data_IF_150385784313
#
_entry.id   IF_150385784313
#
_cell.length_a   1.000
_cell.length_b   1.000
_cell.length_c   1.000
_cell.angle_alpha   90.00
_cell.angle_beta   90.00
_cell.angle_gamma   90.00
#
_symmetry.space_group_name_H-M   'P 1'
#
loop_
_entity.id
_entity.type
_entity.pdbx_description
1 polymer ?
#
# COMPACT_ATOMS: atom_id res chain seq x y z
N UNK A 1 -17.50 -16.61 24.66
CA UNK A 1 -17.38 -15.87 25.42
C UNK A 1 -18.71 -15.95 25.88
N UNK A 2 -19.40 -16.11 27.68
CA UNK A 2 -20.04 -15.89 28.19
C UNK A 2 -20.92 -14.24 27.73
N UNK A 3 -21.74 -13.82 27.91
CA UNK A 3 -22.06 -11.94 28.01
C UNK A 3 -22.02 -11.27 29.34
N UNK A 4 -21.66 -12.00 30.41
CA UNK A 4 -21.13 -11.45 31.38
C UNK A 4 -19.81 -11.20 31.45
N UNK A 5 -18.64 -12.13 31.11
CA UNK A 5 -17.37 -12.54 30.82
C UNK A 5 -17.05 -11.23 30.12
N UNK A 6 -17.89 -10.84 28.48
CA UNK A 6 -17.54 -9.90 27.70
C UNK A 6 -17.68 -8.66 28.43
N UNK A 7 -18.66 -8.09 29.06
CA UNK A 7 -19.00 -7.11 29.84
C UNK A 7 -17.94 -7.16 30.75
N UNK A 8 -17.17 -7.84 32.30
CA UNK A 8 -16.23 -7.19 32.63
C UNK A 8 -14.72 -6.61 31.99
N UNK A 9 -14.78 -7.98 30.96
CA UNK A 9 -13.30 -7.53 29.44
C UNK A 9 -13.88 -6.09 29.56
N UNK A 10 -14.90 -6.00 28.40
CA UNK A 10 -14.76 -4.22 28.21
C UNK A 10 -15.13 -3.44 29.45
N UNK A 11 -15.25 -3.35 30.58
CA UNK A 11 -15.47 -2.38 31.93
C UNK A 11 -13.67 -2.42 32.15
N UNK A 12 -12.54 -3.39 31.62
CA UNK A 12 -11.58 -3.17 32.27
C UNK A 12 -11.02 -2.47 31.09
N UNK A 13 -11.03 -2.80 29.83
CA UNK A 13 -10.05 -2.11 28.33
C UNK A 13 -10.68 -0.59 28.34
N UNK A 14 -12.08 -0.27 28.96
CA UNK A 14 -12.57 1.13 29.33
C UNK A 14 -11.08 1.80 30.26
N UNK A 15 -10.73 1.38 31.33
CA UNK A 15 -9.95 1.79 32.41
C UNK A 15 -8.83 1.76 32.28
N UNK A 16 -8.41 0.71 31.13
CA UNK A 16 -6.77 0.52 30.70
C UNK A 16 -6.59 1.92 29.54
N UNK A 17 -5.97 2.67 29.84
CA UNK A 17 -5.29 4.01 29.27
C UNK A 17 -4.08 3.93 28.22
N UNK A 18 -4.00 2.71 28.57
CA UNK A 18 -2.93 2.21 27.39
C UNK A 18 -3.34 1.89 26.20
N UNK A 19 -4.59 1.27 25.96
CA UNK A 19 -5.01 0.37 24.82
C UNK A 19 -6.13 1.61 24.52
N UNK A 20 -6.76 2.55 25.22
CA UNK A 20 -7.22 4.00 24.80
C UNK A 20 -6.23 5.12 23.62
N UNK A 21 -5.65 5.34 24.27
CA UNK A 21 -4.54 5.93 24.37
C UNK A 21 -3.85 5.46 22.94
N UNK A 22 -3.87 3.79 22.48
CA UNK A 22 -3.38 3.87 21.73
C UNK A 22 -4.20 3.46 20.25
N UNK A 23 -5.50 3.11 20.65
CA UNK A 23 -7.08 3.16 19.86
C UNK A 23 -6.86 4.65 19.46
N UNK A 24 -6.88 5.63 20.02
CA UNK A 24 -6.97 7.27 19.61
C UNK A 24 -5.91 7.47 18.72
N UNK A 25 -4.66 7.21 18.43
CA UNK A 25 -3.33 7.27 18.12
C UNK A 25 -3.41 6.61 16.82
N UNK A 26 -3.87 5.43 16.90
CA UNK A 26 -4.23 4.66 15.44
C UNK A 26 -5.09 5.20 14.71
N UNK A 27 -6.33 5.84 15.20
CA UNK A 27 -7.11 6.13 14.36
C UNK A 27 -6.73 7.81 13.90
N UNK A 28 -6.07 8.56 14.69
CA UNK A 28 -5.35 9.67 14.27
C UNK A 28 -4.52 9.96 13.00
N UNK A 29 -3.39 8.74 13.20
CA UNK A 29 -2.74 8.65 12.36
C UNK A 29 -3.08 8.01 11.00
N UNK A 30 -4.19 7.31 10.78
CA UNK A 30 -5.07 6.98 9.95
C UNK A 30 -5.77 7.53 9.33
N UNK A 31 -6.17 8.88 10.10
CA UNK A 31 -6.72 9.95 8.93
C UNK A 31 -5.48 10.61 8.36
N UNK A 32 -4.45 11.19 9.28
CA UNK A 32 -3.55 11.90 8.82
C UNK A 32 -3.22 11.23 7.20
N UNK A 33 -2.98 9.89 7.48
CA UNK A 33 -1.89 9.15 6.32
C UNK A 33 -3.33 9.05 5.53
N UNK A 34 -4.84 8.67 5.44
CA UNK A 34 -5.44 8.81 4.54
C UNK A 34 -6.00 9.95 3.90
N UNK A 35 -5.57 11.42 4.35
CA UNK A 35 -5.64 12.46 3.66
C UNK A 35 -4.60 12.40 2.96
N UNK A 36 -3.10 12.17 3.33
CA UNK A 36 -1.82 12.42 2.74
C UNK A 36 -1.78 11.61 1.36
N UNK A 37 -2.37 10.18 1.57
CA UNK A 37 -2.37 9.51 0.47
C UNK A 37 -3.39 9.98 -0.77
N UNK A 38 -4.62 10.34 -0.31
CA UNK A 38 -5.52 11.22 -1.23
C UNK A 38 -4.52 12.16 -1.94
N UNK A 39 -3.88 13.73 -1.10
CA UNK A 39 -2.94 14.59 -1.48
C UNK A 39 -1.87 13.72 -2.62
N UNK A 40 -1.32 12.61 -2.42
CA UNK A 40 -0.35 12.14 -2.96
C UNK A 40 -0.97 11.33 -4.39
N UNK A 41 -2.13 11.12 -4.36
CA UNK A 41 -3.18 10.64 -5.79
C UNK A 41 -3.05 11.49 -6.80
N UNK A 42 -4.00 12.93 -5.83
CA UNK A 42 -4.42 13.89 -6.58
C UNK A 42 -3.06 14.77 -7.40
N UNK A 43 -1.74 14.93 -6.66
CA UNK A 43 -1.11 15.83 -6.79
C UNK A 43 -0.08 14.87 -8.22
N UNK A 44 0.20 13.76 -7.42
CA UNK A 44 1.43 12.23 -7.99
C UNK A 44 1.47 12.52 -9.54
N UNK A 45 2.69 12.61 -9.47
CA UNK A 45 2.90 12.68 -11.29
C UNK A 45 3.03 11.25 -11.84
N UNK A 46 2.40 10.74 -11.87
CA UNK A 46 2.69 9.37 -11.94
C UNK A 46 1.63 8.85 -13.01
N UNK A 47 1.09 9.89 -13.97
CA UNK A 47 0.52 9.80 -15.37
C UNK A 47 1.25 10.08 -15.97
N UNK A 48 2.46 10.17 -16.26
CA UNK A 48 3.14 10.87 -17.41
C UNK A 48 4.61 9.62 -18.08
N UNK A 49 4.99 8.40 -16.91
CA UNK A 49 5.46 7.58 -16.80
C UNK A 49 5.64 6.33 -16.91
N UNK A 50 4.22 6.28 -16.82
CA UNK A 50 4.00 4.83 -16.49
C UNK A 50 2.61 4.37 -17.22
N UNK A 51 3.28 3.01 -17.98
CA UNK A 51 1.91 2.98 -19.33
C UNK A 51 0.76 2.70 -18.11
N UNK A 52 -0.85 2.91 -18.90
CA UNK A 52 -2.34 2.87 -18.48
C UNK A 52 -2.14 2.42 -17.58
N UNK A 53 -1.83 0.55 -18.26
CA UNK A 53 -2.17 -0.68 -17.05
C UNK A 53 -1.18 -0.50 -15.56
N UNK A 54 -0.10 -0.19 -15.55
CA UNK A 54 -0.15 -0.43 -14.31
C UNK A 54 -0.01 1.00 -13.45
N UNK A 55 -0.76 1.86 -13.95
CA UNK A 55 -1.34 3.19 -13.61
C UNK A 55 -2.81 2.88 -13.04
N UNK A 56 -3.54 1.63 -13.59
CA UNK A 56 -5.13 1.39 -13.24
C UNK A 56 -4.66 0.57 -12.19
N UNK A 57 -3.52 -0.27 -12.00
CA UNK A 57 -3.22 -1.34 -11.05
C UNK A 57 -2.73 -0.11 -9.78
N UNK A 58 -1.51 0.71 -10.24
CA UNK A 58 -1.25 1.69 -8.62
C UNK A 58 -2.18 2.57 -8.44
N UNK A 59 -3.11 2.95 -9.27
CA UNK A 59 -4.36 3.81 -8.23
C UNK A 59 -5.27 2.97 -7.65
N UNK A 60 -5.22 1.49 -8.13
CA UNK A 60 -6.13 0.37 -7.52
C UNK A 60 -5.55 0.16 -5.89
N UNK A 61 -4.19 -0.20 -5.93
CA UNK A 61 -3.58 -0.16 -4.82
C UNK A 61 -3.88 0.91 -4.00
N UNK A 62 -3.41 2.14 -4.60
CA UNK A 62 -3.61 3.79 -3.47
C UNK A 62 -4.93 3.44 -2.99
N UNK A 63 -5.79 3.16 -3.78
CA UNK A 63 -7.53 3.34 -2.94
C UNK A 63 -7.67 2.67 -1.75
N UNK A 64 -7.30 1.04 -2.34
CA UNK A 64 -7.17 0.33 -1.06
C UNK A 64 -6.65 0.48 -0.08
N UNK A 65 -5.36 1.40 0.04
CA UNK A 65 -4.69 1.64 1.07
C UNK A 65 -5.39 2.78 1.61
N UNK A 66 -6.10 3.54 1.09
CA UNK A 66 -7.01 4.67 1.42
C UNK A 66 -8.34 3.76 2.14
N UNK A 67 -8.65 3.11 1.69
CA UNK A 67 -9.76 2.21 2.36
C UNK A 67 -9.59 1.37 3.75
N UNK A 68 -8.08 1.22 3.50
CA UNK A 68 -7.73 0.19 4.84
C UNK A 68 -7.59 1.44 6.07
N UNK A 69 -7.15 2.41 5.58
CA UNK A 69 -7.09 3.53 6.40
C UNK A 69 -8.17 3.96 7.20
N UNK A 70 -9.33 4.68 6.38
CA UNK A 70 -10.74 4.49 6.72
C UNK A 70 -11.20 3.53 7.50
N UNK A 71 -10.98 2.02 7.44
CA UNK A 71 -11.84 1.13 7.73
C UNK A 71 -10.86 1.19 9.38
N UNK A 72 -9.95 1.58 9.08
CA UNK A 72 -8.93 1.52 10.81
C UNK A 72 -9.54 2.69 11.64
N UNK A 73 -9.78 4.27 10.84
CA UNK A 73 -10.59 4.78 11.83
C UNK A 73 -11.82 4.75 12.17
N UNK A 74 -12.62 3.87 11.35
CA UNK A 74 -13.90 3.37 11.36
C UNK A 74 -14.25 2.61 12.50
N UNK A 75 -13.22 1.60 12.65
CA UNK A 75 -13.11 0.27 13.51
C UNK A 75 -12.40 0.89 15.00
N UNK A 76 -11.27 1.38 15.10
CA UNK A 76 -10.93 1.68 16.31
C UNK A 76 -11.04 3.12 16.90
N UNK A 77 -11.53 4.15 16.17
CA UNK A 77 -12.77 5.25 16.57
C UNK A 77 -14.27 4.77 17.15
N UNK A 78 -14.50 4.12 16.62
CA UNK A 78 -15.74 3.85 17.23
C UNK A 78 -15.95 2.82 18.34
N UNK A 79 -15.09 1.85 18.46
CA UNK A 79 -14.53 1.30 19.70
C UNK A 79 -14.07 2.04 21.01
N UNK A 80 -13.18 3.27 21.00
CA UNK A 80 -12.43 4.63 21.19
C UNK A 80 -13.56 5.24 22.44
N UNK A 81 -14.68 5.58 21.18
CA UNK A 81 -15.68 6.72 21.27
C UNK A 81 -16.59 5.62 22.43
N UNK A 82 -16.81 4.28 22.11
CA UNK A 82 -17.53 3.48 22.86
C UNK A 82 -17.24 3.37 24.49
N UNK A 83 -16.00 2.81 24.74
CA UNK A 83 -15.25 3.11 25.47
C UNK A 83 -14.86 3.97 26.38
N UNK A 84 -14.82 5.23 26.12
CA UNK A 84 -14.71 6.85 26.77
C UNK A 84 -15.78 7.43 27.23
N UNK A 85 -16.55 7.37 26.26
CA UNK A 85 -17.91 8.30 26.24
C UNK A 85 -19.17 7.77 26.12
N UNK A 86 -20.05 6.72 25.70
CA UNK A 86 -20.92 5.77 25.93
C UNK A 86 -21.14 4.54 27.20
N UNK A 87 -21.78 5.44 27.72
CA UNK A 87 -22.45 4.51 28.97
C UNK A 87 -24.18 4.37 29.21
N UNK A 88 -24.38 3.03 29.17
CA UNK A 88 -25.50 2.40 29.42
C UNK A 88 -25.75 2.37 30.88
N UNK A 89 -27.19 2.85 31.32
CA UNK A 89 -27.88 2.28 32.64
C UNK A 89 -28.42 0.49 32.75
N UNK A 90 -28.86 0.27 31.87
CA UNK A 90 -29.15 -1.24 31.83
C UNK A 90 -28.27 -2.19 31.16
N UNK A 91 -27.69 -3.23 31.87
CA UNK A 91 -27.49 -4.28 31.89
C UNK A 91 -25.47 -3.81 32.22
N UNK A 92 -24.99 -4.22 30.93
CA UNK A 92 -23.02 -3.69 30.89
C UNK A 92 -23.48 -2.42 30.90
N UNK A 93 -22.46 -1.68 31.63
CA UNK A 93 -22.39 -0.30 31.36
C UNK A 93 -21.67 0.39 30.34
N UNK A 94 -20.71 -0.45 29.61
CA UNK A 94 -20.34 -0.28 28.22
C UNK A 94 -21.13 -1.46 27.13
N UNK A 95 -21.89 -0.60 26.20
CA UNK A 95 -22.76 -1.51 25.16
C UNK A 95 -21.76 -2.69 24.38
N UNK A 96 -22.42 -4.30 24.56
CA UNK A 96 -21.32 -5.05 23.46
C UNK A 96 -21.99 -5.07 22.34
N UNK A 97 -20.81 -5.06 21.52
CA UNK A 97 -21.30 -5.78 19.90
C UNK A 97 -21.98 -6.98 20.29
N UNK A 98 -22.83 -7.37 18.84
CA UNK A 98 -22.88 -8.78 18.61
C UNK A 98 -21.74 -9.16 18.05
N UNK A 99 -21.47 -10.77 17.81
CA UNK A 99 -20.48 -11.10 17.33
C UNK A 99 -20.09 -10.65 15.71
N UNK A 100 -21.31 -10.83 14.75
CA UNK A 100 -21.77 -10.61 13.58
C UNK A 100 -21.55 -9.06 13.14
N UNK A 101 -21.45 -7.87 14.33
CA UNK A 101 -21.30 -6.62 13.80
C UNK A 101 -20.00 -6.29 14.07
N UNK A 102 -19.24 -7.08 14.91
CA UNK A 102 -18.16 -6.64 15.26
C UNK A 102 -17.06 -6.99 14.12
N UNK A 103 -17.19 -8.49 13.67
CA UNK A 103 -16.91 -8.84 12.57
C UNK A 103 -17.44 -8.01 11.40
N UNK A 104 -18.46 -7.31 10.90
CA UNK A 104 -18.69 -6.36 9.93
C UNK A 104 -18.02 -5.23 10.33
N UNK A 105 -17.76 -4.82 11.02
CA UNK A 105 -16.80 -3.76 11.55
C UNK A 105 -15.26 -3.90 10.79
N UNK A 106 -14.66 -4.74 11.03
CA UNK A 106 -13.59 -5.81 10.58
C UNK A 106 -13.59 -6.02 9.47
N UNK A 107 -14.54 -6.21 8.60
CA UNK A 107 -14.03 -7.41 7.16
C UNK A 107 -13.58 -6.38 6.20
N UNK A 108 -13.99 -4.38 6.08
CA UNK A 108 -13.73 -3.68 5.13
C UNK A 108 -11.94 -3.64 5.15
N UNK A 109 -11.28 -3.86 6.90
CA UNK A 109 -9.63 -3.80 6.79
C UNK A 109 -9.15 -4.93 6.34
N UNK A 110 -9.70 -6.40 6.52
CA UNK A 110 -9.43 -7.88 6.01
C UNK A 110 -9.40 -7.58 4.30
N UNK A 111 -10.43 -7.26 4.17
CA UNK A 111 -10.16 -7.02 2.20
C UNK A 111 -9.21 -6.35 2.28
N UNK A 112 -9.29 -5.13 2.60
CA UNK A 112 -7.93 -3.80 1.93
C UNK A 112 -6.38 -5.00 2.23
N UNK A 113 -6.23 -5.32 3.38
CA UNK A 113 -5.04 -6.03 3.23
C UNK A 113 -4.88 -6.92 2.45
N UNK A 114 -5.51 -7.34 2.16
CA UNK A 114 -5.51 -8.62 1.59
C UNK A 114 -5.79 -8.03 -0.14
N UNK A 115 -6.06 -6.82 -0.56
CA UNK A 115 -6.18 -6.70 -1.62
C UNK A 115 -5.11 -6.09 -1.67
N UNK A 116 -3.90 -5.53 -1.11
CA UNK A 116 -2.79 -4.89 -1.34
C UNK A 116 -1.75 -5.72 -1.62
N UNK A 117 -2.15 -7.05 -1.16
CA UNK A 117 -0.92 -8.08 -1.28
C UNK A 117 -0.86 -8.66 -2.24
N UNK A 118 -2.16 -9.01 -2.94
CA UNK A 118 -2.53 -9.31 -4.24
C UNK A 118 -2.30 -7.97 -5.49
N UNK A 119 -2.33 -7.26 -5.29
CA UNK A 119 -2.40 -5.93 -5.98
C UNK A 119 -0.53 -5.57 -6.61
N UNK A 120 -0.09 -6.22 -5.55
CA UNK A 120 1.91 -5.72 -5.74
C UNK A 120 2.36 -7.39 -6.88
N UNK A 121 1.38 -8.51 -6.28
CA UNK A 121 1.37 -9.58 -7.63
C UNK A 121 1.06 -9.23 -8.62
N UNK A 122 -0.42 -8.62 -9.11
CA UNK A 122 -0.39 -7.69 -10.53
C UNK A 122 0.21 -7.05 -10.92
N UNK A 123 0.50 -6.51 -10.12
CA UNK A 123 1.44 -5.14 -10.51
C UNK A 123 2.90 -6.54 -11.06
N UNK A 124 3.60 -6.83 -10.80
CA UNK A 124 4.31 -7.44 -10.77
C UNK A 124 4.49 -8.42 -11.78
N UNK A 125 3.45 -8.93 -12.35
CA UNK A 125 2.91 -9.95 -13.75
C UNK A 125 2.57 -9.00 -14.58
N UNK A 126 1.81 -8.05 -14.67
CA UNK A 126 1.99 -6.78 -15.50
C UNK A 126 3.51 -6.37 -15.55
N UNK A 127 4.79 -6.08 -15.08
CA UNK A 127 5.75 -5.10 -15.11
C UNK A 127 6.51 -6.43 -15.97
N UNK A 128 5.96 -7.75 -15.48
CA UNK A 128 6.87 -8.92 -16.41
C UNK A 128 6.82 -9.57 -17.78
N UNK A 129 4.96 -9.03 -18.31
CA UNK A 129 4.48 -8.84 -19.74
C UNK A 129 5.50 -7.78 -20.08
N UNK A 130 5.43 -6.63 -19.63
CA UNK A 130 6.23 -4.92 -20.15
C UNK A 130 7.67 -5.42 -20.19
N UNK A 131 8.10 -6.40 -19.63
CA UNK A 131 9.84 -6.74 -19.26
C UNK A 131 10.43 -7.71 -20.96
N UNK A 132 9.01 -8.83 -20.78
CA UNK A 132 9.21 -9.99 -21.74
C UNK A 132 8.77 -9.86 -23.45
N UNK A 133 7.90 -8.47 -23.38
CA UNK A 133 7.44 -8.32 -25.09
C UNK A 133 6.94 -7.32 -25.02
N UNK A 134 8.44 -6.47 -25.11
CA UNK A 134 8.86 -4.86 -24.65
C UNK A 134 8.06 -4.42 -26.12
N UNK A 135 8.51 -5.03 -27.10
CA UNK A 135 8.35 -4.34 -28.49
C UNK A 135 6.59 -4.61 -29.13
N UNK A 136 5.66 -5.44 -27.96
CA UNK A 136 4.45 -5.91 -28.60
C UNK A 136 3.98 -5.07 -27.98
N UNK A 137 4.30 -4.87 -26.15
CA UNK A 137 3.62 -3.87 -25.38
C UNK A 137 3.11 -2.36 -25.93
N UNK A 138 4.57 -2.14 -26.36
CA UNK A 138 4.12 -0.34 -26.90
C UNK A 138 3.12 -0.39 -27.58
N UNK A 139 2.61 -1.36 -28.24
CA UNK A 139 1.20 -1.11 -29.79
C UNK A 139 -0.06 -1.42 -28.69
N UNK A 140 0.05 -1.93 -27.56
CA UNK A 140 -0.91 -2.11 -26.55
C UNK A 140 -1.40 -0.88 -26.08
N UNK A 141 -2.17 0.12 -26.68
CA UNK A 141 -2.91 1.24 -25.79
C UNK A 141 -4.03 0.29 -25.03
N UNK A 142 -4.33 -0.80 -25.04
CA UNK A 142 -5.56 -1.50 -24.30
C UNK A 142 -5.59 -1.63 -22.84
N UNK A 143 -6.12 -0.69 -22.31
CA UNK A 143 -6.63 -0.67 -21.11
C UNK A 143 -7.00 -1.81 -20.00
N UNK A 144 -7.77 -2.66 -21.24
CA UNK A 144 -8.55 -4.11 -20.54
C UNK A 144 -7.95 -5.12 -19.86
N UNK A 145 -6.46 -5.35 -19.63
CA UNK A 145 -5.93 -5.97 -18.83
C UNK A 145 -5.54 -5.64 -17.57
N UNK A 146 -5.17 -4.16 -17.36
CA UNK A 146 -5.06 -3.34 -16.10
C UNK A 146 -6.52 -3.52 -15.31
N UNK A 147 -7.58 -3.21 -15.94
CA UNK A 147 -9.14 -3.14 -15.07
C UNK A 147 -9.39 -4.83 -15.16
N UNK A 148 -8.99 -5.81 -15.74
CA UNK A 148 -9.11 -7.08 -15.99
C UNK A 148 -8.51 -7.71 -14.43
N UNK A 149 -7.30 -7.15 -14.30
CA UNK A 149 -6.60 -7.71 -13.32
C UNK A 149 -7.01 -7.18 -11.17
N UNK A 150 -7.20 -5.60 -11.75
CA UNK A 150 -7.95 -5.18 -10.88
C UNK A 150 -9.21 -5.80 -10.19
N UNK A 151 -9.85 -6.32 -11.18
CA UNK A 151 -11.16 -6.95 -10.93
C UNK A 151 -11.11 -8.50 -10.16
N UNK A 152 -10.63 -9.18 -10.89
CA UNK A 152 -9.68 -10.17 -10.39
C UNK A 152 -9.18 -10.00 -8.66
N UNK A 153 -8.18 -9.08 -8.75
CA UNK A 153 -7.99 -8.78 -7.07
C UNK A 153 -9.07 -8.71 -6.15
N UNK A 154 -10.07 -8.02 -6.52
CA UNK A 154 -11.35 -7.15 -5.64
C UNK A 154 -12.15 -8.90 -5.72
N UNK A 155 -12.66 -9.73 -6.53
CA UNK A 155 -12.91 -11.08 -6.40
C UNK A 155 -12.37 -11.90 -5.51
N UNK A 156 -11.08 -12.11 -6.11
CA UNK A 156 -10.03 -12.73 -4.63
C UNK A 156 -10.07 -12.22 -3.37
N UNK A 157 -10.14 -11.27 -3.45
CA UNK A 157 -9.99 -10.30 -2.12
C UNK A 157 -11.67 -10.63 -1.15
N UNK A 158 -12.56 -10.08 -2.20
CA UNK A 158 -13.88 -10.50 -1.35
C UNK A 158 -14.28 -11.97 -1.15
N UNK A 159 -13.81 -13.00 -1.63
CA UNK A 159 -14.08 -14.35 -2.03
C UNK A 159 -13.51 -14.71 -0.10
N UNK A 160 -11.86 -13.72 0.31
CA UNK A 160 -11.06 -14.41 1.20
C UNK A 160 -11.61 -13.89 2.44
N UNK A 161 -12.72 -12.61 2.22
CA UNK A 161 -13.18 -12.11 3.36
C UNK A 161 -14.21 -12.52 3.50
N UNK A 162 -15.09 -13.21 2.95
CA UNK A 162 -16.43 -13.76 2.85
C UNK A 162 -15.98 -15.60 3.89
N UNK A 163 -15.02 -16.01 2.96
CA UNK A 163 -14.44 -17.40 3.28
C UNK A 163 -14.00 -16.71 5.01
N UNK A 164 -13.69 -15.73 5.77
CA UNK A 164 -13.26 -15.52 6.78
C UNK A 164 -14.35 -15.27 8.14
N UNK A 165 -15.54 -14.18 7.45
CA UNK A 165 -16.55 -14.29 8.02
C UNK A 165 -17.04 -15.40 7.48
N UNK A 166 -17.44 -16.52 6.81
CA UNK A 166 -18.15 -17.64 7.15
C UNK A 166 -17.59 -18.53 8.45
N UNK A 167 -16.36 -18.16 8.76
CA UNK A 167 -15.65 -18.94 9.44
C UNK A 167 -15.78 -18.46 11.05
N UNK A 168 -16.02 -17.27 11.22
CA UNK A 168 -15.85 -16.96 12.94
C UNK A 168 -17.49 -17.77 13.31
N UNK A 169 -16.84 -17.17 14.54
CA UNK A 169 -17.74 -17.99 15.55
C UNK A 169 -19.07 -16.62 16.01
N UNK A 170 -20.21 -17.32 16.21
CA UNK A 170 -21.98 -16.61 16.56
C UNK A 170 -21.35 -16.19 17.67
N UNK A 171 -20.48 -15.68 18.63
CA UNK A 171 -20.35 -15.20 19.92
C UNK A 171 -21.36 -14.43 20.50
N UNK A 172 -22.25 -14.56 21.39
CA UNK A 172 -23.14 -12.87 21.36
C UNK A 172 -22.66 -12.04 21.73
N UNK A 173 -21.54 -11.97 22.41
CA UNK A 173 -21.52 -10.33 22.70
C UNK A 173 -20.08 -10.53 22.57
N UNK A 174 -19.50 -9.19 21.91
CA UNK A 174 -18.08 -8.94 22.02
C UNK A 174 -17.46 -7.43 22.52
N UNK A 175 -16.23 -7.39 23.20
CA UNK A 175 -15.85 -6.06 23.92
C UNK A 175 -15.46 -5.22 22.88
N UNK A 176 -15.22 -5.69 21.72
CA UNK A 176 -14.23 -4.88 20.74
C UNK A 176 -15.03 -5.25 18.99
N UNK A 177 -14.45 -4.24 18.34
CA UNK A 177 -14.91 -4.81 17.27
C UNK A 177 -13.38 -5.36 16.36
N UNK A 178 -11.95 -5.12 17.05
CA UNK A 178 -11.11 -5.21 16.31
C UNK A 178 -10.74 -6.96 17.08
N UNK A 179 -11.40 -7.61 18.42
CA UNK A 179 -11.71 -8.59 18.15
C UNK A 179 -12.00 -9.39 17.76
N UNK A 180 -11.97 -10.00 16.98
CA UNK A 180 -13.47 -10.66 16.54
C UNK A 180 -12.84 -12.48 17.18
N UNK A 181 -13.48 -13.52 17.46
CA UNK A 181 -13.81 -14.66 17.75
C UNK A 181 -13.36 -15.74 16.70
N UNK A 182 -12.44 -15.65 15.92
CA UNK A 182 -11.95 -16.13 14.90
C UNK A 182 -11.21 -17.57 15.16
N UNK A 183 -11.57 -18.68 14.73
CA UNK A 183 -10.90 -20.10 14.94
C UNK A 183 -9.48 -19.45 14.73
N UNK A 184 -8.68 -20.31 15.64
CA UNK A 184 -6.54 -19.95 15.09
C UNK A 184 -6.35 -20.19 14.38
N UNK A 185 -7.03 -21.37 13.41
CA UNK A 185 -6.84 -22.21 12.55
C UNK A 185 -6.98 -21.76 11.09
N UNK A 186 -8.13 -20.26 11.60
CA UNK A 186 -8.43 -18.96 10.43
C UNK A 186 -7.05 -18.19 10.45
N UNK A 187 -6.54 -17.90 11.37
CA UNK A 187 -5.75 -16.84 11.60
C UNK A 187 -4.45 -17.74 11.01
N UNK A 188 -3.89 -18.68 11.34
CA UNK A 188 -2.75 -19.34 10.57
C UNK A 188 -2.79 -19.54 9.77
N UNK A 189 -4.02 -19.67 8.46
CA UNK A 189 -4.13 -19.78 6.92
C UNK A 189 -4.07 -18.41 6.81
N UNK A 190 -5.04 -17.40 7.15
CA UNK A 190 -4.48 -15.74 6.43
C UNK A 190 -3.50 -15.72 6.89
N UNK A 191 -2.85 -14.98 7.97
CA UNK A 191 -1.30 -15.26 8.20
C UNK A 191 -0.25 -15.91 7.37
N UNK A 192 -0.34 -17.04 7.28
CA UNK A 192 0.54 -17.83 6.72
C UNK A 192 0.27 -17.60 4.86
N UNK A 193 -1.01 -17.53 4.17
CA UNK A 193 -0.78 -16.80 3.32
C UNK A 193 -0.93 -15.67 2.58
N UNK A 194 -1.20 -14.43 3.69
CA UNK A 194 0.26 -12.87 3.49
C UNK A 194 1.03 -13.08 3.20
N UNK A 195 1.69 -13.86 4.16
CA UNK A 195 3.29 -14.19 4.35
C UNK A 195 3.78 -14.26 3.16
N UNK A 196 3.09 -16.03 2.44
CA UNK A 196 3.36 -16.33 1.22
C UNK A 196 3.57 -15.14 0.31
N UNK A 197 2.34 -14.46 0.14
CA UNK A 197 2.23 -13.39 -1.15
C UNK A 197 3.23 -12.69 -0.91
N UNK A 198 3.97 -12.22 0.19
CA UNK A 198 4.60 -10.88 0.09
C UNK A 198 5.91 -11.59 -0.26
N UNK A 199 6.63 -12.80 0.56
CA UNK A 199 7.56 -13.56 -0.07
C UNK A 199 7.57 -13.76 -1.67
N UNK A 200 6.43 -13.80 -2.32
CA UNK A 200 6.67 -14.23 -3.57
C UNK A 200 6.74 -12.90 -4.69
N UNK A 201 6.11 -11.74 -3.76
CA UNK A 201 6.32 -10.30 -4.29
C UNK A 201 7.70 -9.98 -4.54
N UNK A 202 8.21 -10.11 -3.40
CA UNK A 202 9.60 -9.90 -2.88
C UNK A 202 10.59 -10.62 -4.24
N UNK A 203 10.12 -12.13 -4.60
CA UNK A 203 11.08 -12.80 -5.33
C UNK A 203 11.03 -12.23 -6.56
N UNK A 204 9.54 -11.90 -7.12
CA UNK A 204 9.09 -11.59 -8.01
C UNK A 204 9.77 -10.18 -8.94
N UNK A 205 9.98 -9.18 -7.96
CA UNK A 205 10.11 -7.85 -7.90
C UNK A 205 12.02 -7.74 -8.21
N UNK A 206 12.41 -8.61 -6.73
CA UNK A 206 13.52 -9.01 -7.25
C UNK A 206 14.10 -9.53 -8.75
N UNK A 207 13.97 -10.63 -8.63
CA UNK A 207 13.99 -11.42 -10.42
C UNK A 207 13.94 -10.30 -11.67
N UNK A 208 12.76 -9.27 -11.46
CA UNK A 208 12.59 -8.73 -12.33
C UNK A 208 13.65 -7.32 -12.54
N UNK A 209 14.03 -6.81 -11.38
CA UNK A 209 15.46 -5.62 -11.16
C UNK A 209 16.25 -6.34 -11.28
N UNK A 210 16.68 -8.00 -11.53
CA UNK A 210 17.83 -8.21 -12.33
C UNK A 210 17.75 -8.38 -13.85
N UNK A 211 16.81 -9.04 -14.20
CA UNK A 211 16.77 -9.11 -15.92
C UNK A 211 16.24 -7.74 -16.83
N UNK A 212 15.90 -6.88 -15.62
CA UNK A 212 15.89 -5.56 -16.53
C UNK A 212 17.61 -4.70 -16.15
N UNK A 213 17.91 -4.90 -15.35
CA UNK A 213 19.57 -4.61 -15.08
C UNK A 213 20.13 -5.26 -16.31
N UNK A 214 20.00 -6.65 -16.10
CA UNK A 214 21.16 -7.15 -17.05
C UNK A 214 21.02 -7.10 -19.07
N UNK A 215 19.26 -6.75 -18.84
CA UNK A 215 18.84 -6.23 -20.51
C UNK A 215 19.70 -4.88 -20.75
N UNK A 216 19.32 -4.00 -19.44
CA UNK A 216 19.98 -2.07 -19.81
C UNK A 216 20.98 -2.56 -19.96
N UNK A 217 22.40 -3.06 -19.61
CA UNK A 217 23.41 -3.18 -20.09
C UNK A 217 24.31 -4.09 -21.03
N UNK A 218 23.13 -5.06 -21.78
CA UNK A 218 23.05 -5.38 -22.93
C UNK A 218 22.41 -4.40 -24.11
N UNK A 219 21.37 -3.65 -23.95
CA UNK A 219 21.09 -2.62 -24.78
C UNK A 219 21.93 -1.62 -25.51
N UNK A 220 22.74 -0.85 -23.72
CA UNK A 220 23.39 0.03 -24.71
C UNK A 220 25.15 -0.55 -24.69
N UNK A 221 25.25 -1.43 -25.26
CA UNK A 221 26.15 -1.68 -26.58
C UNK A 221 25.72 -2.16 -28.10
N UNK A 222 24.58 -2.33 -28.13
CA UNK A 222 23.75 -2.75 -29.61
C UNK A 222 22.92 -1.46 -30.02
N UNK A 223 22.82 -1.39 -31.50
CA UNK A 223 21.88 -0.31 -32.11
C UNK A 223 20.37 -0.64 -32.13
N UNK A 224 20.22 -0.79 -30.78
CA UNK A 224 18.53 -0.92 -30.74
C UNK A 224 17.93 0.34 -30.81
N UNK A 225 16.83 0.49 -31.22
CA UNK A 225 16.17 1.45 -31.21
C UNK A 225 16.00 2.38 -30.29
N UNK A 226 15.77 3.79 -30.66
CA UNK A 226 15.32 4.70 -28.95
C UNK A 226 14.58 4.30 -28.24
N UNK A 227 13.17 4.24 -28.60
CA UNK A 227 12.11 3.75 -28.63
C UNK A 227 12.17 2.69 -27.18
N UNK A 228 13.00 1.36 -27.64
CA UNK A 228 13.32 0.07 -26.72
C UNK A 228 13.96 0.66 -25.89
N UNK A 229 15.03 1.86 -25.73
CA UNK A 229 16.22 1.92 -24.71
C UNK A 229 15.15 3.13 -23.82
N UNK A 230 14.40 3.96 -24.66
CA UNK A 230 13.46 4.41 -23.45
C UNK A 230 12.31 3.50 -22.47
N UNK A 231 11.22 2.47 -22.94
CA UNK A 231 10.53 1.98 -23.06
C UNK A 231 11.25 0.35 -21.53
N UNK A 232 12.74 0.21 -21.86
CA UNK A 232 13.33 -0.21 -20.62
C UNK A 232 14.04 0.31 -19.52
N UNK A 233 14.43 1.96 -20.08
CA UNK A 233 14.58 2.79 -18.58
C UNK A 233 13.47 2.94 -18.15
N UNK A 234 12.39 3.00 -18.78
CA UNK A 234 10.94 3.39 -17.46
C UNK A 234 10.67 2.10 -17.20
N UNK A 235 10.30 1.03 -17.51
CA UNK A 235 10.35 -0.08 -16.82
C UNK A 235 11.22 -0.34 -15.76
N UNK A 236 13.25 -0.27 -16.00
CA UNK A 236 13.61 -0.70 -14.80
C UNK A 236 13.47 0.68 -13.80
N UNK A 237 13.43 1.68 -14.19
CA UNK A 237 13.01 2.79 -13.02
C UNK A 237 11.73 2.13 -12.63
N UNK A 238 10.63 1.92 -13.02
CA UNK A 238 9.07 1.51 -12.56
C UNK A 238 9.45 0.75 -11.44
N UNK A 239 10.35 -0.31 -12.03
CA UNK A 239 10.23 -1.65 -10.80
C UNK A 239 10.95 -1.39 -9.86
N UNK A 240 12.33 -0.89 -10.11
CA UNK A 240 13.31 -0.12 -8.66
C UNK A 240 12.19 0.50 -7.75
N UNK A 241 11.00 0.85 -7.95
CA UNK A 241 10.57 1.75 -7.01
C UNK A 241 9.30 1.22 -6.66
N UNK A 242 8.70 -0.12 -7.14
CA UNK A 242 7.78 -0.91 -6.52
C UNK A 242 8.46 -1.67 -5.84
N UNK A 243 9.39 -2.30 -6.03
CA UNK A 243 10.26 -2.99 -5.59
C UNK A 243 10.73 -2.30 -3.81
N UNK A 244 11.09 -1.39 -3.47
CA UNK A 244 11.09 -0.03 -2.48
C UNK A 244 9.60 -0.05 -2.19
N UNK A 245 8.64 -0.39 -2.51
CA UNK A 245 7.73 -0.21 -1.18
C UNK A 245 7.44 -1.52 -1.19
N UNK A 246 7.35 -2.78 -2.20
CA UNK A 246 7.19 -4.34 -1.77
C UNK A 246 8.04 -4.40 -0.68
N UNK A 247 9.37 -4.40 -1.12
CA UNK A 247 10.47 -4.54 0.56
C UNK A 247 9.93 -3.58 1.91
N UNK A 248 8.87 -2.13 2.30
CA UNK A 248 8.46 -1.85 3.10
C UNK A 248 7.29 -2.70 3.37
N UNK A 249 6.70 -2.57 2.64
CA UNK A 249 5.07 -4.09 2.75
C UNK A 249 5.62 -5.07 3.67
N UNK A 250 6.27 -5.78 2.47
CA UNK A 250 6.73 -7.08 3.36
C UNK A 250 7.59 -7.09 4.66
N UNK A 251 8.44 -5.67 5.04
CA UNK A 251 8.92 -5.78 6.22
C UNK A 251 7.80 -5.72 7.32
N UNK A 252 7.03 -4.39 7.10
CA UNK A 252 5.71 -4.19 8.04
C UNK A 252 4.88 -5.89 8.34
N UNK A 253 4.33 -6.03 7.21
CA UNK A 253 3.86 -7.38 7.37
C UNK A 253 4.00 -8.78 8.06
N UNK A 254 5.56 -9.11 7.67
CA UNK A 254 6.94 -9.88 8.40
C UNK A 254 6.33 -9.28 9.75
N UNK A 255 6.83 -8.77 10.04
CA UNK A 255 7.18 -7.79 11.82
C UNK A 255 5.78 -8.11 12.48
N UNK A 256 4.61 -7.39 12.12
CA UNK A 256 3.63 -7.72 12.73
C UNK A 256 2.94 -9.47 12.42
N UNK A 257 3.27 -9.95 11.60
CA UNK A 257 2.74 -11.35 11.49
C UNK A 257 4.05 -12.03 12.67
N UNK A 258 5.12 -12.05 12.75
CA UNK A 258 6.16 -12.88 13.87
C UNK A 258 5.62 -12.27 15.22
N UNK A 259 5.07 -10.89 15.79
CA UNK A 259 4.54 -10.49 17.11
C UNK A 259 3.51 -11.33 17.47
N UNK A 260 2.36 -10.81 16.37
CA UNK A 260 0.94 -12.12 15.98
C UNK A 260 1.30 -13.37 16.71
N UNK A 261 2.25 -13.82 15.46
CA UNK A 261 2.63 -15.46 15.92
C UNK A 261 2.94 -15.57 17.47
N UNK A 262 4.29 -14.91 18.24
CA UNK A 262 4.18 -14.70 19.41
C UNK A 262 3.80 -14.70 20.26
N UNK A 263 2.85 -13.31 20.34
CA UNK A 263 1.70 -12.69 20.86
C UNK A 263 0.38 -14.44 21.05
N UNK A 264 0.40 -15.23 20.22
CA UNK A 264 -0.56 -16.47 20.64
C UNK A 264 0.08 -16.99 20.88
N UNK A 265 0.97 -17.84 20.87
CA UNK A 265 2.04 -18.66 21.64
C UNK A 265 2.55 -18.06 23.27
N UNK A 266 2.80 -16.88 23.41
CA UNK A 266 3.12 -16.68 25.09
C UNK A 266 2.15 -15.42 25.99
N UNK A 267 1.15 -15.71 25.00
CA UNK A 267 0.05 -14.43 25.86
C UNK A 267 -1.43 -15.30 26.34
N UNK A 268 -1.74 -15.35 27.47
CA UNK A 268 -3.14 -15.80 27.70
C UNK A 268 -4.39 -14.48 26.79
N UNK A 269 -5.29 -15.34 26.90
CA UNK A 269 -6.14 -15.12 25.46
C UNK A 269 -6.81 -13.30 25.80
N UNK A 270 -6.24 -13.24 27.64
CA UNK A 270 -6.89 -11.81 28.21
C UNK A 270 -5.91 -10.81 27.60
N UNK A 271 -4.33 -10.99 28.15
CA UNK A 271 -3.09 -10.13 27.32
C UNK A 271 -3.11 -10.07 25.93
N UNK A 272 -3.51 -11.08 25.08
CA UNK A 272 -3.43 -10.95 23.50
C UNK A 272 -4.86 -10.17 23.47
N UNK A 273 -5.83 -10.01 23.98
CA UNK A 273 -7.13 -9.08 23.69
C UNK A 273 -6.05 -7.54 24.74
N UNK A 274 -5.68 -7.10 25.07
CA UNK A 274 -4.75 -6.00 25.57
C UNK A 274 -3.50 -5.91 24.80
N UNK A 275 -2.98 -6.83 24.41
CA UNK A 275 -1.70 -6.32 23.63
C UNK A 275 -1.76 -6.58 21.71
N UNK A 276 -3.28 -6.72 21.21
CA UNK A 276 -3.76 -7.23 20.25
C UNK A 276 -3.50 -5.42 19.27
N UNK A 277 -3.89 -4.52 19.57
CA UNK A 277 -4.09 -3.09 19.76
C UNK A 277 -2.45 -2.00 19.51
N UNK A 278 -1.91 -3.23 20.23
CA UNK A 278 -0.68 -2.32 20.46
C UNK A 278 0.46 -2.71 19.32
N UNK A 279 0.36 -3.75 19.12
CA UNK A 279 0.51 -4.88 17.81
C UNK A 279 0.56 -4.94 16.28
N UNK A 280 -0.64 -4.04 16.49
CA UNK A 280 -0.75 -3.87 14.64
C UNK A 280 -0.11 -3.08 14.01
N UNK A 281 0.93 -3.31 13.50
CA UNK A 281 1.59 -1.87 12.59
C UNK A 281 1.09 -1.59 11.19
N UNK A 282 -0.01 -1.70 11.17
CA UNK A 282 -0.53 -1.62 9.95
C UNK A 282 -0.79 -0.16 9.94
N UNK A 283 -1.35 1.02 11.15
CA UNK A 283 -1.79 1.92 11.01
C UNK A 283 -0.13 2.86 10.64
N UNK A 284 0.98 2.10 11.19
CA UNK A 284 2.25 2.71 10.89
C UNK A 284 2.49 2.61 9.15
N UNK A 285 2.34 1.65 8.78
CA UNK A 285 2.69 1.26 7.35
C UNK A 285 2.13 2.23 6.64
N UNK A 286 0.76 2.80 7.44
CA UNK A 286 -0.42 3.72 6.53
C UNK A 286 0.49 5.19 6.30
N UNK A 287 1.24 5.55 7.23
CA UNK A 287 1.76 6.43 7.39
C UNK A 287 2.73 6.76 6.73
N UNK A 288 3.75 5.29 6.66
CA UNK A 288 4.93 5.28 6.07
C UNK A 288 4.82 5.42 4.27
N UNK A 289 3.80 4.52 4.01
CA UNK A 289 3.50 4.83 2.57
C UNK A 289 3.18 6.40 1.79
N UNK A 290 2.66 7.04 2.36
CA UNK A 290 2.82 8.23 1.92
C UNK A 290 4.10 9.64 2.11
N UNK A 291 4.50 9.16 3.00
CA UNK A 291 5.84 9.68 2.93
C UNK A 291 6.80 9.29 1.87
N UNK A 292 7.05 7.86 1.98
CA UNK A 292 7.44 7.11 0.66
C UNK A 292 7.22 7.76 -0.64
N UNK A 293 6.20 7.73 -1.14
CA UNK A 293 5.68 8.44 -2.05
C UNK A 293 5.56 9.83 -2.44
N UNK A 294 5.41 10.78 -1.61
CA UNK A 294 5.74 12.13 -1.34
C UNK A 294 7.25 12.14 -1.50
N UNK A 295 7.84 11.93 -0.85
CA UNK A 295 9.13 12.17 -0.69
C UNK A 295 9.99 11.96 -2.40
N UNK A 296 9.06 10.73 -3.13
CA UNK A 296 9.76 10.60 -4.05
C UNK A 296 9.21 11.38 -5.59
N UNK A 297 8.03 11.91 -4.88
CA UNK A 297 7.44 12.87 -6.03
C UNK A 297 8.13 14.37 -5.82
N UNK A 298 8.55 14.77 -4.90
CA UNK A 298 9.27 15.97 -4.82
C UNK A 298 10.74 15.76 -4.92
N UNK A 299 11.34 14.73 -5.42
CA UNK A 299 12.74 14.01 -5.54
C UNK A 299 12.56 14.47 -7.30
N UNK A 300 11.17 12.98 -7.54
CA UNK A 300 11.03 13.51 -9.01
C UNK A 300 10.83 15.39 -9.75
N UNK A 301 10.28 15.76 -9.19
CA UNK A 301 9.83 16.76 -9.56
C UNK A 301 11.35 18.63 -9.44
N UNK A 302 11.98 17.86 -8.59
CA UNK A 302 13.27 18.82 -8.51
C UNK A 302 14.62 18.64 -9.34
N UNK A 303 14.18 17.04 -9.85
CA UNK A 303 15.18 16.45 -11.09
C UNK A 303 14.76 17.28 -12.66
N UNK A 304 13.19 17.62 -12.40
CA UNK A 304 12.83 17.93 -14.02
C UNK A 304 13.43 19.51 -13.90
N UNK A 305 12.44 20.23 -12.27
CA UNK A 305 13.65 21.54 -12.84
C UNK A 305 14.42 21.58 -13.10
N UNK A 306 15.41 20.77 -12.09
CA UNK A 306 17.14 21.25 -12.56
C UNK A 306 17.48 20.65 -13.99
N UNK A 307 16.76 19.79 -14.72
CA UNK A 307 17.07 19.23 -16.30
C UNK A 307 16.66 20.82 -17.13
N UNK A 308 15.20 21.28 -16.76
CA UNK A 308 14.54 22.72 -17.57
C UNK A 308 15.41 23.25 -17.51
N UNK A 309 16.02 23.78 -16.08
CA UNK A 309 17.18 24.93 -16.04
C UNK A 309 18.48 24.46 -16.85
N UNK A 310 19.42 23.15 -17.09
CA UNK A 310 19.88 23.07 -17.62
C UNK A 310 19.94 22.89 -19.55
N UNK A 311 18.70 23.11 -19.62
CA UNK A 311 18.09 22.79 -20.98
C UNK A 311 18.11 24.28 -21.49
N UNK A 312 17.39 25.40 -20.15
CA UNK A 312 17.21 26.64 -21.18
C UNK A 312 18.95 27.26 -21.05
N UNK A 313 19.92 27.10 -19.99
CA UNK A 313 20.67 27.15 -20.43
C UNK A 313 21.98 26.57 -21.58
N UNK A 314 21.57 25.37 -21.79
CA UNK A 314 22.00 25.04 -23.35
C UNK A 314 21.59 25.79 -24.73
N UNK A 315 20.32 26.32 -24.36
CA UNK A 315 19.75 26.69 -25.73
C UNK A 315 19.99 28.21 -25.37
N UNK A 316 20.45 28.95 -24.16
CA UNK A 316 21.11 30.31 -24.06
C UNK A 316 22.33 30.30 -25.16
N UNK A 317 23.29 29.31 -24.56
CA UNK A 317 24.99 28.75 -24.93
C UNK A 317 24.80 28.70 -26.65
N UNK A 318 24.27 27.92 -27.29
CA UNK A 318 24.01 27.83 -28.27
C UNK A 318 23.66 29.41 -29.70
N UNK A 319 22.58 29.87 -28.83
CA UNK A 319 22.28 31.47 -29.13
C UNK A 319 23.25 32.01 -29.34
N UNK A 320 24.25 32.24 -27.71
CA UNK A 320 25.38 32.96 -28.10
C UNK A 320 26.17 32.52 -29.49
N UNK A 321 26.34 31.22 -29.38
CA UNK A 321 27.31 30.55 -30.24
C UNK A 321 26.62 31.26 -31.63
N UNK A 322 25.54 30.95 -31.95
CA UNK A 322 24.37 31.41 -33.63
C UNK A 322 25.48 32.92 -33.68
N UNK A 323 25.37 33.46 -32.40
CA UNK A 323 25.21 34.78 -32.66
C UNK A 323 27.11 35.53 -33.37
N UNK A 324 27.71 34.95 -32.33
CA UNK A 324 29.52 34.81 -32.47
C UNK A 324 29.53 34.41 -34.20
N UNK A 325 29.36 33.03 -34.98
CA UNK A 325 29.14 32.99 -36.08
C UNK A 325 28.69 33.96 -36.92
N UNK A 326 27.51 34.46 -36.60
CA UNK A 326 26.99 35.23 -37.93
C UNK A 326 27.70 36.68 -37.83
N UNK A 327 28.68 37.05 -36.57
CA UNK A 327 29.60 38.18 -36.57
C UNK A 327 30.75 38.08 -37.23
N UNK A 328 30.92 36.77 -37.07
CA UNK A 328 32.60 36.19 -37.90
C UNK A 328 32.19 36.04 -39.41
N UNK A 329 31.01 35.80 -39.80
CA UNK A 329 30.40 35.73 -41.44
C UNK A 329 30.24 36.94 -41.57
N UNK A 330 29.41 37.87 -41.19
CA UNK A 330 29.87 39.63 -41.35
C UNK A 330 30.91 40.04 -41.29
N UNK A 331 32.27 39.91 -40.96
CA UNK A 331 33.14 40.49 -40.78
C UNK A 331 34.07 39.80 -42.30
N UNK A 332 34.19 38.64 -42.36
CA UNK A 332 34.62 37.75 -44.18
C UNK A 332 33.60 38.39 -45.08
N UNK A 333 32.63 38.54 -44.87
CA UNK A 333 31.30 39.09 -46.44
C UNK A 333 31.61 40.40 -46.96
N UNK A 334 32.50 41.04 -45.93
CA UNK A 334 32.91 42.39 -46.24
C UNK A 334 34.04 43.29 -46.89
N UNK A 335 35.03 41.95 -47.41
CA UNK A 335 36.26 42.24 -47.96
C UNK A 335 35.87 41.28 -49.61
#
# INVERSE_FOLDING_TARGET
MSGRDACDVALELSKDYLVLTFMVVRSVLSFIAAFALILCACFGSFKNRIHPNATILFRGYIGFAVLSALSTIISDGIDAVRLIFIRSDSGCPIPLYTGKIAEILMMPMVFCVNALGIMFIFIGVERSIATIYTAKYEKMKSTVPGWALLFIAVCVSLAKAVWFWAQSSDAPAQPMATIGDVPFYVHYVTLGTQLFMEVINIVLFTTLYWCNKRRKYKSSRVASSLTYKYQLNENYHSIIQILRLAWLHCLVIVIATVVIFIAMFCLTEEQGMRFSVIFDLYPVYHCLLPVALGYRTVKDRMKEKTAKVEQIKEQRDYKDQDHHFKMLQDLFDKQ
#
